data_IF_619909604017
#
_entry.id   IF_619909604017
#
_cell.length_a   1.000
_cell.length_b   1.000
_cell.length_c   1.000
_cell.angle_alpha   90.00
_cell.angle_beta   90.00
_cell.angle_gamma   90.00
#
_symmetry.space_group_name_H-M   'P 1'
#
loop_
_entity.id
_entity.type
_entity.pdbx_description
1 polymer ?
#
# COMPACT_ATOMS: atom_id res chain seq x y z
N UNK A 1 7.86 47.45 73.08
CA UNK A 1 7.21 47.17 72.09
C UNK A 1 7.90 46.47 71.27
N UNK A 2 7.48 45.17 70.53
CA UNK A 2 7.70 44.03 70.03
C UNK A 2 7.32 43.60 68.69
N UNK A 3 7.64 44.40 67.74
CA UNK A 3 6.84 43.72 66.31
C UNK A 3 7.43 42.43 65.93
N UNK A 4 6.66 41.33 66.05
CA UNK A 4 6.75 40.14 65.12
C UNK A 4 6.41 40.24 63.71
N UNK A 5 7.72 39.98 62.49
CA UNK A 5 7.51 39.93 61.47
C UNK A 5 6.68 38.66 61.16
N UNK A 6 5.55 37.91 60.72
CA UNK A 6 5.22 36.91 60.33
C UNK A 6 5.60 36.47 58.69
N UNK A 7 6.68 35.40 58.59
CA UNK A 7 6.82 35.25 57.02
C UNK A 7 6.24 34.14 56.80
N UNK A 8 5.35 34.82 55.93
CA UNK A 8 4.44 33.57 55.10
C UNK A 8 5.11 32.97 53.75
N UNK A 9 5.64 31.77 54.07
CA UNK A 9 6.62 30.96 53.19
C UNK A 9 5.16 30.40 51.93
N UNK A 10 5.03 30.75 50.89
CA UNK A 10 3.95 30.33 50.08
C UNK A 10 4.79 28.81 49.39
N UNK A 11 4.33 28.03 49.71
CA UNK A 11 5.01 26.80 48.65
C UNK A 11 4.25 26.73 47.56
N UNK A 12 4.64 26.92 46.67
CA UNK A 12 4.14 26.47 45.45
C UNK A 12 4.44 25.35 44.35
N UNK A 13 3.62 24.88 44.83
CA UNK A 13 3.19 23.15 44.25
C UNK A 13 2.84 23.02 42.50
N UNK A 14 4.29 22.80 42.08
CA UNK A 14 3.93 22.79 40.83
C UNK A 14 3.98 21.02 40.38
N UNK A 15 2.29 21.20 39.47
CA UNK A 15 2.10 20.27 38.87
C UNK A 15 2.41 19.83 37.70
N UNK A 16 3.84 18.99 37.56
CA UNK A 16 3.71 18.51 36.64
C UNK A 16 2.98 17.73 35.81
N UNK A 17 2.06 18.24 35.05
CA UNK A 17 1.16 17.51 34.06
C UNK A 17 2.15 16.67 33.45
N UNK A 18 2.53 15.55 33.43
CA UNK A 18 3.34 14.78 32.27
C UNK A 18 2.50 14.74 31.38
N UNK A 19 3.07 15.23 30.08
CA UNK A 19 2.23 15.35 28.96
C UNK A 19 2.18 13.47 28.39
N UNK A 20 1.35 13.10 28.61
CA UNK A 20 1.00 11.30 27.98
C UNK A 20 1.24 11.62 26.68
N UNK A 21 2.44 11.11 26.02
CA UNK A 21 2.92 11.07 24.50
C UNK A 21 2.21 10.90 24.09
N UNK A 22 1.40 11.00 22.73
CA UNK A 22 0.25 10.66 22.15
C UNK A 22 0.26 9.02 21.99
N UNK A 23 -0.36 8.30 21.27
CA UNK A 23 -0.04 7.09 21.24
C UNK A 23 0.38 6.74 19.52
N UNK A 24 1.33 5.65 19.60
CA UNK A 24 2.01 6.10 18.53
C UNK A 24 0.27 5.46 17.55
N UNK A 25 0.76 5.93 16.41
CA UNK A 25 -0.23 5.43 15.27
C UNK A 25 0.31 4.01 14.91
N UNK A 26 -0.81 2.83 15.09
CA UNK A 26 -0.52 1.33 14.52
C UNK A 26 -0.51 2.05 12.86
N UNK A 27 0.47 0.91 11.84
CA UNK A 27 0.74 0.70 10.77
C UNK A 27 0.31 -0.23 10.29
N UNK A 28 -0.34 -0.52 8.54
CA UNK A 28 -0.59 -1.38 8.17
C UNK A 28 0.04 -1.24 6.91
N UNK A 29 0.67 -2.21 6.78
CA UNK A 29 2.12 -1.84 5.28
C UNK A 29 1.46 -2.73 4.19
N UNK A 30 0.18 -1.94 3.21
CA UNK A 30 -0.52 -2.27 1.98
C UNK A 30 0.65 -2.88 0.83
N UNK A 31 1.60 -2.90 1.25
CA UNK A 31 2.38 -3.28 -0.27
C UNK A 31 3.84 -3.61 0.49
N UNK A 32 4.06 -4.88 0.11
CA UNK A 32 5.42 -5.92 0.91
C UNK A 32 5.15 -7.07 -0.33
N UNK A 33 6.02 -7.90 -0.57
CA UNK A 33 6.17 -8.84 -1.47
C UNK A 33 7.17 -9.86 -0.67
N UNK A 34 6.23 -11.84 -0.91
CA UNK A 34 6.71 -12.61 0.12
C UNK A 34 7.66 -13.60 -1.13
N UNK A 35 8.95 -14.03 -1.01
CA UNK A 35 9.50 -14.94 -2.12
C UNK A 35 10.52 -15.66 -1.45
N UNK A 36 10.77 -17.02 -1.58
CA UNK A 36 11.48 -17.60 -0.99
C UNK A 36 12.79 -18.21 -2.14
N UNK A 37 14.13 -18.08 -2.32
CA UNK A 37 15.25 -17.90 -2.92
C UNK A 37 15.78 -19.74 -3.16
N UNK A 38 15.39 -20.41 -1.89
CA UNK A 38 15.63 -21.66 -1.87
C UNK A 38 14.69 -22.71 -2.37
N UNK A 39 13.60 -22.70 -2.96
CA UNK A 39 12.99 -23.02 -3.37
C UNK A 39 13.46 -23.88 -4.91
N UNK A 40 12.66 -25.31 -4.80
CA UNK A 40 13.02 -25.86 -5.75
C UNK A 40 12.50 -25.19 -7.30
N UNK A 41 13.25 -25.12 -8.20
CA UNK A 41 12.41 -24.66 -9.34
C UNK A 41 12.54 -22.98 -9.42
N UNK A 42 13.66 -22.58 -8.41
CA UNK A 42 13.79 -21.04 -8.13
C UNK A 42 12.60 -19.98 -8.26
N UNK A 43 12.54 -18.70 -8.40
CA UNK A 43 11.89 -17.78 -8.36
C UNK A 43 11.76 -17.24 -9.46
N UNK A 44 10.47 -16.33 -10.40
CA UNK A 44 10.46 -15.07 -11.35
C UNK A 44 10.92 -14.28 -10.73
N UNK A 45 10.93 -13.67 -9.99
CA UNK A 45 11.38 -12.38 -9.37
C UNK A 45 12.05 -12.55 -7.67
N UNK A 46 13.16 -11.71 -7.13
CA UNK A 46 13.95 -10.88 -8.19
C UNK A 46 14.79 -11.94 -9.03
N UNK A 47 15.65 -11.49 -9.57
CA UNK A 47 16.55 -12.02 -10.69
C UNK A 47 18.13 -12.28 -9.72
N UNK A 48 18.68 -13.20 -9.73
CA UNK A 48 19.47 -13.85 -8.92
C UNK A 48 20.57 -13.13 -8.53
N UNK A 49 21.52 -12.39 -9.72
CA UNK A 49 22.24 -11.50 -9.33
C UNK A 49 21.97 -10.29 -8.65
N UNK A 50 20.15 -10.13 -8.52
CA UNK A 50 20.11 -8.68 -7.88
C UNK A 50 20.67 -8.35 -6.73
N UNK A 51 20.43 -7.18 -6.06
CA UNK A 51 20.90 -6.73 -4.72
C UNK A 51 19.73 -7.17 -3.41
N UNK A 52 18.33 -7.81 -4.07
CA UNK A 52 17.39 -8.06 -3.35
C UNK A 52 17.46 -9.76 -3.05
N UNK A 53 18.09 -10.52 -4.00
CA UNK A 53 18.32 -11.75 -4.17
C UNK A 53 17.77 -12.53 -2.25
N UNK A 54 17.13 -12.25 -1.80
CA UNK A 54 17.21 -12.88 -0.03
C UNK A 54 16.06 -13.37 0.12
N UNK A 55 15.75 -14.34 0.41
CA UNK A 55 14.72 -14.65 0.92
C UNK A 55 13.83 -13.77 1.80
N UNK A 56 12.48 -13.45 1.28
CA UNK A 56 11.45 -12.25 2.27
C UNK A 56 10.88 -13.13 2.62
N UNK A 57 10.56 -13.11 3.90
CA UNK A 57 9.63 -13.75 4.56
C UNK A 57 9.19 -13.29 5.67
N UNK A 58 7.69 -13.69 6.30
CA UNK A 58 7.35 -12.68 7.32
C UNK A 58 8.03 -12.34 8.65
N UNK A 59 8.97 -13.49 8.72
CA UNK A 59 9.58 -13.50 10.43
C UNK A 59 10.50 -12.07 9.79
N UNK A 60 11.38 -12.42 8.51
CA UNK A 60 12.59 -11.34 8.34
C UNK A 60 11.69 -9.77 8.30
N UNK A 61 10.84 -9.62 7.72
CA UNK A 61 9.26 -8.62 8.17
C UNK A 61 9.43 -7.94 9.32
N UNK A 62 9.35 -9.00 10.02
CA UNK A 62 8.89 -8.59 11.38
C UNK A 62 10.56 -7.86 12.30
N UNK A 63 11.38 -8.28 12.04
CA UNK A 63 12.56 -8.05 12.63
C UNK A 63 12.98 -7.00 11.88
N UNK A 64 12.51 -7.02 10.46
CA UNK A 64 12.89 -5.08 10.00
C UNK A 64 12.22 -3.79 11.05
N UNK A 65 10.80 -4.32 10.82
CA UNK A 65 10.02 -3.36 11.58
C UNK A 65 9.86 -2.97 12.84
N UNK A 66 10.96 -3.89 13.47
CA UNK A 66 10.40 -3.71 15.23
C UNK A 66 10.96 -2.25 15.72
N UNK A 67 10.31 -2.24 16.54
CA UNK A 67 10.08 -0.66 17.16
C UNK A 67 9.42 0.53 16.36
N UNK A 68 9.00 0.38 15.05
CA UNK A 68 8.39 1.12 14.19
C UNK A 68 6.68 1.44 14.36
N UNK A 69 6.39 0.32 15.23
CA UNK A 69 4.61 0.07 15.31
C UNK A 69 3.87 -0.28 13.95
N UNK A 70 5.04 -1.05 12.86
CA UNK A 70 4.04 -1.81 11.79
C UNK A 70 3.89 -3.19 12.87
N UNK A 71 2.42 -3.33 12.68
CA UNK A 71 1.65 -4.39 13.07
C UNK A 71 0.71 -5.45 12.57
N UNK A 72 0.62 -4.80 10.78
CA UNK A 72 0.79 -5.39 9.94
C UNK A 72 0.50 -5.31 8.90
N UNK A 73 1.06 -6.27 7.47
CA UNK A 73 1.14 -6.54 6.08
C UNK A 73 -0.04 -7.30 5.24
N UNK A 74 -0.27 -6.28 4.13
CA UNK A 74 -0.85 -6.94 3.15
C UNK A 74 0.27 -7.20 2.14
N UNK A 75 0.41 -8.64 1.58
CA UNK A 75 1.15 -8.98 0.50
C UNK A 75 0.80 -8.76 -0.83
N UNK A 76 1.54 -8.54 -1.73
CA UNK A 76 1.05 -8.29 -3.24
C UNK A 76 2.13 -8.86 -3.81
N UNK A 77 1.29 -9.66 -4.71
CA UNK A 77 1.62 -11.11 -5.79
C UNK A 77 3.13 -10.24 -6.58
N UNK A 78 4.49 -11.41 -6.37
CA UNK A 78 5.41 -10.92 -7.28
C UNK A 78 5.60 -11.92 -7.87
N UNK A 79 4.83 -12.82 -8.45
CA UNK A 79 5.19 -14.16 -9.39
C UNK A 79 4.07 -14.55 -9.78
N UNK A 80 4.29 -14.51 -11.99
CA UNK A 80 3.08 -15.02 -12.57
C UNK A 80 2.49 -16.48 -12.34
N UNK A 81 3.07 -17.34 -11.67
CA UNK A 81 2.79 -18.51 -11.41
C UNK A 81 1.42 -18.75 -10.61
N UNK A 82 0.70 -19.22 -11.08
CA UNK A 82 -0.46 -20.01 -10.13
C UNK A 82 -0.20 -20.45 -9.08
N UNK A 83 0.74 -21.27 -9.07
CA UNK A 83 0.47 -22.08 -7.97
C UNK A 83 0.97 -21.65 -6.31
N UNK A 84 1.99 -20.25 -7.02
CA UNK A 84 2.68 -19.41 -5.45
C UNK A 84 1.08 -18.85 -4.88
N UNK A 85 0.16 -18.56 -5.30
CA UNK A 85 -0.84 -17.81 -4.50
C UNK A 85 -1.15 -19.13 -3.34
N UNK A 86 -1.04 -20.43 -3.82
CA UNK A 86 -1.72 -21.13 -2.38
C UNK A 86 -0.14 -21.12 -1.49
N UNK A 87 1.18 -20.93 -2.27
CA UNK A 87 2.22 -20.86 -1.31
C UNK A 87 2.65 -19.60 -0.31
N UNK A 88 1.82 -18.38 -1.07
CA UNK A 88 2.22 -17.30 -0.19
C UNK A 88 0.82 -17.75 0.96
N UNK A 89 -0.37 -18.12 0.42
CA UNK A 89 -1.49 -18.37 1.65
C UNK A 89 -1.19 -19.41 2.68
N UNK A 90 0.21 -20.32 2.41
CA UNK A 90 0.33 -21.72 3.51
C UNK A 90 1.30 -20.40 4.47
N UNK A 91 2.32 -19.53 3.87
CA UNK A 91 3.13 -18.94 4.28
C UNK A 91 2.66 -17.64 5.88
N UNK A 92 1.40 -16.92 4.80
CA UNK A 92 1.12 -16.58 5.37
C UNK A 92 -0.24 -16.71 6.84
N UNK A 93 -0.29 -17.91 7.08
CA UNK A 93 -1.09 -18.53 7.65
C UNK A 93 -0.69 -18.76 9.27
N UNK A 94 0.78 -19.03 9.04
CA UNK A 94 1.66 -19.30 10.09
C UNK A 94 2.00 -18.19 10.55
N UNK A 95 1.81 -16.83 10.45
CA UNK A 95 2.22 -15.82 11.03
C UNK A 95 0.73 -14.55 10.91
N UNK A 96 0.87 -13.73 12.18
CA UNK A 96 -0.31 -13.32 12.33
C UNK A 96 -0.29 -11.49 12.04
N UNK A 97 1.41 -11.35 11.51
CA UNK A 97 1.67 -10.43 10.95
C UNK A 97 1.42 -10.02 9.62
N UNK A 98 0.99 -11.01 9.12
CA UNK A 98 0.21 -10.78 7.59
C UNK A 98 -1.31 -10.86 7.92
N UNK A 99 -1.87 -9.75 7.37
CA UNK A 99 -3.38 -9.64 7.81
C UNK A 99 -4.14 -9.79 5.81
N UNK A 100 -3.31 -10.09 4.90
CA UNK A 100 -3.50 -10.59 3.63
C UNK A 100 -2.82 -10.46 2.21
N UNK A 101 -3.83 -11.00 1.02
CA UNK A 101 -3.01 -10.98 0.06
C UNK A 101 -3.38 -10.57 -1.07
N UNK A 102 -2.49 -9.73 -1.93
CA UNK A 102 -3.30 -9.68 -3.43
C UNK A 102 -2.73 -10.64 -4.23
N UNK A 103 -3.56 -11.49 -4.82
CA UNK A 103 -3.09 -13.15 -5.13
C UNK A 103 -2.76 -12.78 -7.09
N UNK A 104 -2.07 -13.46 -7.99
CA UNK A 104 -2.11 -13.36 -9.48
C UNK A 104 -2.73 -14.31 -9.86
N UNK A 105 -4.02 -13.79 -10.41
CA UNK A 105 -4.98 -14.42 -11.34
C UNK A 105 -5.33 -13.82 -12.91
N UNK A 106 -5.60 -14.86 -14.03
CA UNK A 106 -5.78 -13.73 -15.21
C UNK A 106 -7.65 -13.60 -15.55
N UNK A 107 -7.87 -12.58 -15.87
CA UNK A 107 -9.14 -12.63 -16.03
C UNK A 107 -9.73 -12.71 -16.62
N UNK A 108 -9.39 -12.83 -17.85
CA UNK A 108 -9.13 -13.33 -19.52
C UNK A 108 -9.25 -14.85 -19.35
N UNK A 109 -9.14 -15.28 -18.71
CA UNK A 109 -8.40 -16.86 -19.13
C UNK A 109 -9.70 -17.59 -18.62
N UNK A 110 -9.98 -19.25 -18.86
CA UNK A 110 -11.30 -19.99 -19.40
C UNK A 110 -11.40 -20.76 -17.90
N UNK A 111 -10.46 -20.85 -17.04
CA UNK A 111 -10.51 -21.20 -15.24
C UNK A 111 -10.89 -19.76 -14.13
N UNK A 112 -10.55 -18.97 -15.16
CA UNK A 112 -10.86 -17.88 -13.86
C UNK A 112 -12.16 -17.57 -12.96
N UNK A 113 -13.03 -18.12 -13.43
CA UNK A 113 -14.33 -18.70 -12.16
C UNK A 113 -14.03 -19.00 -11.02
N UNK A 114 -13.28 -20.01 -11.65
CA UNK A 114 -12.99 -21.64 -10.79
C UNK A 114 -12.00 -21.48 -9.77
N UNK A 115 -10.83 -20.33 -10.16
CA UNK A 115 -9.57 -20.06 -9.69
C UNK A 115 -10.09 -18.84 -8.83
N UNK A 116 -10.93 -18.28 -9.21
CA UNK A 116 -11.19 -17.21 -8.05
C UNK A 116 -12.71 -17.98 -6.94
N UNK A 117 -13.34 -18.71 -7.20
CA UNK A 117 -13.81 -19.57 -6.42
C UNK A 117 -13.01 -20.32 -5.41
N UNK A 118 -12.07 -20.79 -5.87
CA UNK A 118 -11.21 -21.79 -5.09
C UNK A 118 -10.29 -20.63 -3.67
N UNK A 119 -9.69 -19.51 -3.95
CA UNK A 119 -9.01 -18.71 -3.17
C UNK A 119 -10.13 -17.64 -2.34
N UNK A 120 -11.02 -17.17 -3.15
CA UNK A 120 -11.76 -16.62 -2.05
C UNK A 120 -12.36 -16.70 -1.24
N UNK A 121 -12.35 -18.13 -0.78
CA UNK A 121 -12.70 -18.93 0.65
C UNK A 121 -12.14 -18.81 1.67
N UNK A 122 -11.13 -18.07 1.17
CA UNK A 122 -9.95 -17.83 2.34
C UNK A 122 -9.61 -16.33 2.85
N UNK A 123 -10.27 -16.13 4.19
CA UNK A 123 -10.41 -14.35 4.10
C UNK A 123 -8.79 -13.85 3.80
N UNK A 124 -7.82 -14.65 3.70
CA UNK A 124 -6.21 -13.98 3.85
C UNK A 124 -6.33 -13.24 2.47
N UNK A 125 -7.17 -14.33 0.92
CA UNK A 125 -7.19 -13.40 0.02
C UNK A 125 -7.70 -12.36 -0.37
N UNK A 126 -7.17 -11.03 -0.73
CA UNK A 126 -8.12 -9.77 -0.59
C UNK A 126 -8.69 -9.44 -1.69
N UNK A 127 -7.67 -9.85 -2.92
CA UNK A 127 -8.30 -9.86 -4.39
C UNK A 127 -6.84 -10.04 -5.20
N UNK A 128 -6.85 -9.50 -6.22
CA UNK A 128 -5.79 -9.71 -7.50
C UNK A 128 -5.01 -8.70 -8.02
N UNK A 129 -3.84 -8.97 -7.94
CA UNK A 129 -3.07 -7.90 -9.25
C UNK A 129 -3.45 -7.74 -10.47
N UNK A 130 -3.23 -6.76 -11.43
CA UNK A 130 -3.32 -6.70 -12.59
C UNK A 130 -2.45 -5.87 -13.54
N UNK A 131 -2.02 -5.22 -14.18
CA UNK A 131 -1.48 -3.99 -15.20
C UNK A 131 -0.30 -4.50 -15.84
N UNK A 132 0.36 -3.67 -16.42
CA UNK A 132 1.55 -3.82 -17.04
C UNK A 132 2.88 -4.88 -16.36
N UNK A 133 2.76 -5.83 -16.04
CA UNK A 133 3.84 -6.59 -15.49
C UNK A 133 4.00 -7.97 -16.11
N UNK A 134 4.46 -8.79 -15.68
CA UNK A 134 4.66 -9.95 -16.59
C UNK A 134 4.28 -10.33 -18.26
N UNK A 135 4.68 -8.93 -18.64
CA UNK A 135 4.70 -8.84 -19.96
C UNK A 135 3.09 -8.85 -20.69
N UNK A 136 2.27 -8.70 -20.03
CA UNK A 136 1.00 -8.16 -20.05
C UNK A 136 0.86 -6.92 -20.62
N UNK A 137 0.15 -7.04 -21.76
CA UNK A 137 -1.07 -5.48 -22.19
C UNK A 137 -2.12 -5.05 -21.15
N UNK A 138 -2.21 -4.07 -20.37
CA UNK A 138 -3.42 -4.30 -19.28
C UNK A 138 -4.24 -3.25 -20.55
N UNK A 139 -4.02 -2.57 -21.51
CA UNK A 139 -4.77 -2.11 -22.49
C UNK A 139 -5.45 -2.53 -23.40
N UNK A 140 -4.76 -3.87 -24.36
CA UNK A 140 -5.31 -4.77 -24.63
C UNK A 140 -6.28 -5.81 -23.58
N UNK A 141 -5.90 -6.25 -23.18
CA UNK A 141 -6.88 -7.07 -22.28
C UNK A 141 -7.58 -6.61 -21.20
N UNK A 142 -8.16 -5.27 -21.21
CA UNK A 142 -8.91 -4.38 -20.70
C UNK A 142 -10.26 -3.88 -21.38
N UNK A 143 -9.94 -3.95 -23.26
CA UNK A 143 -11.02 -4.06 -24.20
C UNK A 143 -11.30 -5.48 -24.02
N UNK A 144 -11.23 -6.75 -24.06
CA UNK A 144 -11.34 -7.98 -24.10
C UNK A 144 -12.78 -8.24 -23.55
N UNK A 145 -13.96 -8.52 -23.93
CA UNK A 145 -15.10 -8.94 -23.17
C UNK A 145 -15.17 -9.58 -21.96
N UNK A 146 -14.04 -10.94 -22.34
CA UNK A 146 -13.74 -12.19 -20.92
C UNK A 146 -13.18 -11.60 -20.32
N UNK A 147 -12.26 -10.90 -20.48
CA UNK A 147 -11.52 -9.92 -19.25
C UNK A 147 -12.41 -9.23 -18.47
N UNK A 148 -13.63 -8.19 -19.04
CA UNK A 148 -14.34 -7.45 -18.65
C UNK A 148 -15.20 -8.10 -17.19
N UNK A 149 -16.05 -9.98 -18.18
CA UNK A 149 -16.75 -10.73 -16.90
C UNK A 149 -15.56 -11.05 -16.46
N UNK A 150 -14.90 -11.67 -16.42
CA UNK A 150 -13.64 -11.65 -15.38
C UNK A 150 -13.35 -11.12 -13.78
N UNK A 151 -13.40 -9.56 -14.52
CA UNK A 151 -13.41 -8.38 -13.13
C UNK A 151 -15.00 -8.13 -12.87
N UNK A 152 -16.03 -8.16 -13.41
CA UNK A 152 -17.29 -8.42 -12.89
C UNK A 152 -17.71 -9.41 -11.79
N UNK A 153 -17.17 -10.68 -12.23
CA UNK A 153 -16.79 -11.51 -10.80
C UNK A 153 -16.13 -11.67 -9.99
N UNK A 154 -14.49 -10.75 -9.96
CA UNK A 154 -14.07 -10.17 -8.79
C UNK A 154 -15.10 -8.69 -8.42
N UNK A 155 -15.51 -8.26 -8.67
CA UNK A 155 -16.56 -7.01 -7.73
C UNK A 155 -17.48 -7.72 -7.03
N UNK A 156 -18.23 -8.60 -7.93
CA UNK A 156 -18.82 -9.89 -7.23
C UNK A 156 -18.65 -10.37 -5.73
N UNK A 157 -17.14 -10.98 -5.90
CA UNK A 157 -16.26 -11.78 -4.83
C UNK A 157 -16.16 -10.90 -3.88
N UNK A 158 -16.50 -9.62 -4.26
CA UNK A 158 -15.97 -8.26 -3.13
C UNK A 158 -14.44 -7.93 -2.84
N UNK A 159 -13.66 -8.59 -4.20
CA UNK A 159 -12.21 -8.57 -3.86
C UNK A 159 -11.72 -7.41 -4.43
N UNK A 160 -10.57 -7.12 -4.83
CA UNK A 160 -9.97 -5.45 -4.68
C UNK A 160 -9.37 -5.99 -6.22
N UNK A 161 -9.29 -5.73 -6.94
CA UNK A 161 -8.37 -5.09 -7.88
C UNK A 161 -6.95 -4.26 -7.75
N UNK A 162 -5.71 -4.66 -7.66
CA UNK A 162 -4.62 -3.59 -7.76
C UNK A 162 -4.13 -3.63 -8.96
N UNK A 163 -3.38 -2.19 -9.38
CA UNK A 163 -3.27 -1.67 -10.75
C UNK A 163 -1.63 -1.95 -10.76
N UNK A 164 -1.16 -2.74 -11.66
CA UNK A 164 0.24 -2.69 -10.99
C UNK A 164 1.00 -1.59 -12.45
N UNK A 165 2.19 -0.82 -11.94
CA UNK A 165 2.63 -0.08 -12.89
C UNK A 165 2.01 0.97 -14.20
N UNK A 166 1.05 1.98 -13.09
CA UNK A 166 0.12 2.90 -13.33
C UNK A 166 0.91 3.50 -14.66
N UNK A 167 0.93 3.47 -15.71
CA UNK A 167 1.42 4.50 -16.70
C UNK A 167 0.03 5.35 -17.34
N UNK A 168 0.58 6.39 -17.79
CA UNK A 168 -1.03 7.39 -18.18
C UNK A 168 -1.72 6.71 -19.20
N UNK A 169 -1.62 5.88 -19.84
CA UNK A 169 -2.60 4.63 -20.81
C UNK A 169 -3.31 3.69 -19.50
N UNK A 170 -2.42 2.35 -18.62
CA UNK A 170 -2.99 2.22 -17.88
C UNK A 170 -4.45 3.29 -17.25
N UNK A 171 -3.95 4.42 -16.36
CA UNK A 171 -5.13 5.72 -15.77
C UNK A 171 -6.18 5.44 -16.54
N UNK A 172 -6.17 5.93 -18.01
CA UNK A 172 -7.36 6.21 -18.53
C UNK A 172 -7.87 4.85 -18.68
N UNK A 173 -7.40 3.68 -18.98
CA UNK A 173 -8.04 2.37 -18.53
C UNK A 173 -8.34 1.77 -17.84
N UNK A 174 -7.92 2.38 -16.42
CA UNK A 174 -8.60 2.00 -15.50
C UNK A 174 -10.04 2.82 -15.22
N UNK A 175 -9.96 4.53 -15.67
CA UNK A 175 -11.21 4.96 -15.62
C UNK A 175 -12.33 4.77 -16.69
N UNK A 176 -11.76 3.37 -18.09
CA UNK A 176 -12.90 3.13 -18.60
C UNK A 176 -13.47 1.73 -18.17
N UNK A 177 -12.38 1.15 -17.09
CA UNK A 177 -12.77 0.31 -16.72
C UNK A 177 -13.96 0.43 -15.09
N UNK A 178 -13.51 1.16 -14.90
CA UNK A 178 -14.14 1.81 -13.58
C UNK A 178 -15.98 2.11 -13.89
N UNK A 179 -15.89 2.72 -15.11
CA UNK A 179 -16.97 3.31 -15.97
C UNK A 179 -17.86 1.75 -16.03
N UNK A 180 -17.28 0.63 -16.57
CA UNK A 180 -18.21 -0.86 -16.91
C UNK A 180 -18.42 -1.44 -15.91
N UNK A 181 -17.44 -0.87 -14.69
CA UNK A 181 -17.89 -2.35 -13.19
C UNK A 181 -17.67 -1.15 -12.77
N UNK A 182 -19.12 -0.62 -12.49
CA UNK A 182 -18.75 0.68 -10.75
C UNK A 182 -18.44 0.04 -9.18
N UNK A 183 -18.99 -1.08 -9.13
CA UNK A 183 -18.97 -1.77 -7.80
C UNK A 183 -17.06 -1.96 -7.44
N UNK A 184 -16.42 -2.46 -8.34
CA UNK A 184 -15.08 -2.67 -8.47
C UNK A 184 -14.11 -2.09 -7.84
N UNK A 185 -13.81 -2.23 -6.72
CA UNK A 185 -12.78 -1.91 -5.81
C UNK A 185 -11.28 -2.10 -6.64
N UNK A 186 -10.72 -0.41 -6.54
CA UNK A 186 -9.57 -0.59 -7.31
C UNK A 186 -8.64 -0.01 -6.36
N UNK A 187 -6.88 -0.14 -6.74
CA UNK A 187 -6.38 0.22 -5.85
C UNK A 187 -5.25 0.33 -6.53
N UNK A 188 -4.69 1.82 -7.00
CA UNK A 188 -3.69 2.20 -7.73
C UNK A 188 -2.56 1.69 -7.10
N UNK A 189 -1.41 0.48 -7.37
CA UNK A 189 -0.27 0.69 -6.37
C UNK A 189 0.78 1.85 -7.20
N UNK A 190 1.25 2.27 -5.74
CA UNK A 190 2.77 3.13 -5.84
C UNK A 190 1.75 4.59 -6.03
N UNK A 191 2.93 5.46 -6.33
CA UNK A 191 2.48 6.77 -6.56
C UNK A 191 2.09 7.06 -8.22
N UNK A 192 0.47 7.30 -8.69
CA UNK A 192 0.70 7.34 -10.03
C UNK A 192 1.23 8.72 -10.47
N UNK A 193 1.44 8.58 -11.97
CA UNK A 193 2.35 9.83 -12.65
C UNK A 193 3.51 10.65 -11.17
N UNK A 194 4.46 9.39 -10.97
CA UNK A 194 5.53 9.66 -10.37
C UNK A 194 6.81 10.71 -10.76
N UNK A 195 6.69 10.49 -12.43
CA UNK A 195 7.30 11.32 -13.73
C UNK A 195 6.56 11.33 -14.46
N UNK A 196 7.01 12.87 -14.38
CA UNK A 196 5.33 14.04 -15.53
C UNK A 196 6.58 13.74 -16.64
N UNK A 197 6.25 14.22 -17.77
CA UNK A 197 6.07 13.10 -19.19
C UNK A 197 6.85 15.06 -19.55
N UNK A 198 7.67 14.93 -21.14
CA UNK A 198 8.12 16.27 -21.31
C UNK A 198 6.99 16.93 -21.73
N UNK A 199 6.06 15.76 -21.81
CA UNK A 199 4.58 16.79 -23.14
C UNK A 199 3.67 17.10 -21.77
N UNK A 200 3.00 18.62 -21.68
CA UNK A 200 2.26 19.05 -20.76
C UNK A 200 0.86 18.97 -20.54
N UNK A 201 0.28 18.74 -22.31
CA UNK A 201 -0.86 18.38 -22.29
C UNK A 201 -1.10 16.74 -21.71
N UNK A 202 -0.16 16.02 -21.99
CA UNK A 202 -0.30 14.84 -21.52
C UNK A 202 0.24 14.26 -20.27
N UNK A 203 0.91 15.33 -19.11
CA UNK A 203 0.47 15.72 -17.91
C UNK A 203 -0.74 15.72 -17.78
N UNK A 204 -1.42 16.90 -17.82
CA UNK A 204 -2.48 17.60 -17.62
C UNK A 204 -3.84 16.46 -18.00
N UNK A 205 -3.76 16.13 -19.25
CA UNK A 205 -4.77 14.62 -18.98
C UNK A 205 -4.70 13.48 -18.27
N UNK A 206 -3.28 13.48 -17.69
CA UNK A 206 -3.32 12.55 -16.69
C UNK A 206 -3.83 12.85 -15.46
N UNK A 207 -3.59 13.99 -15.12
CA UNK A 207 -4.14 14.54 -13.82
C UNK A 207 -5.75 14.38 -13.84
N UNK A 208 -6.00 15.18 -15.21
CA UNK A 208 -7.78 14.99 -15.48
C UNK A 208 -8.23 13.50 -14.99
N UNK A 209 -7.60 12.19 -15.42
CA UNK A 209 -8.21 11.17 -15.22
C UNK A 209 -7.85 10.83 -14.10
N UNK A 210 -6.42 10.95 -13.40
CA UNK A 210 -6.84 10.82 -11.75
C UNK A 210 -8.06 11.65 -10.87
N UNK A 211 -7.87 12.90 -11.26
CA UNK A 211 -9.65 13.57 -10.61
C UNK A 211 -10.62 12.79 -10.90
N UNK A 212 -10.86 12.29 -12.29
CA UNK A 212 -11.94 10.97 -12.57
C UNK A 212 -12.34 9.96 -11.60
N UNK A 213 -11.18 9.43 -12.16
CA UNK A 213 -11.29 7.86 -10.75
C UNK A 213 -11.22 8.53 -9.37
N UNK A 214 -10.77 9.32 -8.88
CA UNK A 214 -10.91 10.01 -7.69
C UNK A 214 -12.21 10.14 -7.06
N UNK A 215 -13.03 10.88 -8.17
CA UNK A 215 -14.93 11.23 -7.87
C UNK A 215 -15.61 9.40 -7.63
N UNK A 216 -14.99 8.47 -8.02
CA UNK A 216 -15.84 7.56 -8.40
C UNK A 216 -15.62 6.74 -6.96
N UNK A 217 -16.42 5.92 -6.26
CA UNK A 217 -16.45 5.06 -5.57
C UNK A 217 -15.69 3.90 -4.79
N UNK A 218 -14.27 3.33 -3.88
CA UNK A 218 -13.69 2.62 -3.93
C UNK A 218 -12.37 2.53 -4.76
N UNK A 219 -12.24 3.81 -5.00
CA UNK A 219 -10.84 4.19 -5.94
C UNK A 219 -9.90 4.35 -4.50
N UNK A 220 -8.90 3.80 -4.73
CA UNK A 220 -8.02 3.90 -3.64
C UNK A 220 -6.64 4.26 -4.26
N UNK A 221 -5.42 5.22 -3.60
CA UNK A 221 -4.00 5.16 -4.10
C UNK A 221 -3.38 4.50 -3.29
N UNK A 222 -1.83 3.92 -3.32
CA UNK A 222 -0.77 3.68 -2.18
C UNK A 222 -0.08 5.33 -2.78
N UNK A 223 0.58 6.01 -1.54
CA UNK A 223 2.00 6.38 -1.62
C UNK A 223 2.86 5.08 -1.43
N UNK A 224 3.38 4.48 -2.16
CA UNK A 224 4.22 3.72 -1.49
C UNK A 224 5.78 3.52 -2.50
N UNK A 225 6.02 2.82 -1.71
CA UNK A 225 7.82 2.87 -2.24
C UNK A 225 8.21 4.20 -2.96
N UNK A 226 8.23 5.38 -1.44
CA UNK A 226 7.98 6.40 -1.84
C UNK A 226 9.88 7.28 -2.71
N UNK A 227 10.44 6.22 -2.17
CA UNK A 227 12.15 6.64 -2.13
C UNK A 227 12.63 6.92 -3.97
N UNK A 228 13.09 7.47 -4.60
CA UNK A 228 13.15 7.76 -5.97
C UNK A 228 14.85 7.74 -6.42
N UNK A 229 15.52 7.10 -7.02
CA UNK A 229 16.70 7.45 -7.80
C UNK A 229 16.82 8.76 -8.59
N UNK A 230 17.22 9.81 -8.61
CA UNK A 230 16.92 11.24 -9.20
C UNK A 230 18.63 11.22 -9.43
N UNK A 231 19.43 11.30 -10.60
CA UNK A 231 20.41 11.96 -10.99
C UNK A 231 21.66 10.90 -9.77
N UNK A 232 21.05 9.76 -10.37
CA UNK A 232 21.79 8.82 -9.45
C UNK A 232 22.42 8.57 -7.85
N UNK A 233 21.00 9.61 -7.50
CA UNK A 233 21.24 9.93 -5.80
C UNK A 233 19.96 9.25 -5.12
N UNK A 234 19.46 9.45 -4.20
CA UNK A 234 18.37 8.87 -3.68
C UNK A 234 18.04 10.24 -2.85
N UNK A 235 17.54 11.14 -2.73
CA UNK A 235 17.34 12.50 -2.26
C UNK A 235 16.20 11.34 -0.49
N UNK A 236 17.06 12.03 0.95
CA UNK A 236 16.24 11.23 1.69
C UNK A 236 15.32 12.57 2.65
N UNK A 237 15.22 13.72 2.28
CA UNK A 237 14.32 14.90 2.51
C UNK A 237 12.89 15.13 1.95
N UNK A 238 12.09 15.13 2.86
CA UNK A 238 10.66 14.98 2.48
C UNK A 238 10.33 16.30 2.03
N UNK A 239 10.92 17.42 1.57
CA UNK A 239 10.89 18.45 1.04
C UNK A 239 10.69 18.02 -0.33
N UNK A 240 11.64 16.84 -0.40
CA UNK A 240 12.23 16.75 -1.88
C UNK A 240 10.63 16.12 -2.66
N UNK A 241 10.05 15.31 -1.78
CA UNK A 241 8.84 14.47 -2.03
C UNK A 241 7.53 15.04 -1.82
N UNK A 242 7.26 16.21 -0.88
CA UNK A 242 6.44 17.11 -0.90
C UNK A 242 5.20 17.30 -1.88
N UNK A 243 6.20 18.24 -3.06
CA UNK A 243 5.39 18.65 -4.21
C UNK A 243 4.22 17.42 -4.92
N UNK A 244 4.98 16.32 -5.03
CA UNK A 244 4.59 15.10 -5.35
C UNK A 244 2.96 14.65 -4.53
N UNK A 245 3.92 14.47 -3.26
CA UNK A 245 2.49 13.64 -2.16
C UNK A 245 1.68 15.12 -2.17
N UNK A 246 1.62 16.18 -1.85
CA UNK A 246 0.70 17.64 -2.10
C UNK A 246 -0.23 17.14 -3.35
N UNK A 247 0.10 17.04 -4.37
CA UNK A 247 -0.87 16.49 -5.57
C UNK A 247 -1.47 15.00 -5.56
N UNK A 248 -0.73 14.22 -5.20
CA UNK A 248 -1.73 12.63 -5.17
C UNK A 248 -2.68 13.18 -3.69
N UNK A 249 -2.30 13.80 -2.94
CA UNK A 249 -3.33 14.10 -1.58
C UNK A 249 -4.47 15.29 -2.08
N UNK A 250 -4.09 15.59 -2.66
CA UNK A 250 -5.19 17.00 -3.09
C UNK A 250 -5.99 16.28 -3.68
N UNK A 251 -5.81 15.55 -5.27
CA UNK A 251 -6.56 14.96 -5.71
C UNK A 251 -7.20 13.57 -5.01
N UNK A 252 -6.72 12.93 -3.85
CA UNK A 252 -7.80 11.64 -3.31
C UNK A 252 -8.09 12.13 -2.46
N UNK A 253 -7.37 13.05 -1.75
CA UNK A 253 -8.15 13.45 -0.24
C UNK A 253 -7.53 12.64 0.63
N UNK A 254 -7.65 12.90 1.90
CA UNK A 254 -7.24 12.04 3.45
C UNK A 254 -7.78 10.32 3.36
N UNK A 255 -8.92 10.53 2.36
CA UNK A 255 -10.09 8.97 2.80
C UNK A 255 -9.66 7.54 1.34
N UNK A 256 -8.73 8.51 0.83
CA UNK A 256 -8.25 7.32 -0.27
C UNK A 256 -6.88 7.11 -0.62
N UNK A 257 -5.82 7.76 0.59
CA UNK A 257 -4.37 7.02 0.65
C UNK A 257 -3.88 6.15 1.47
N UNK A 258 -2.90 5.33 1.03
CA UNK A 258 -2.69 4.43 1.62
C UNK A 258 -1.17 3.87 1.34
N UNK A 259 -0.82 3.62 2.82
CA UNK A 259 0.75 3.03 2.82
C UNK A 259 0.83 1.77 2.41
N UNK A 260 1.95 2.23 2.20
CA UNK A 260 2.96 0.68 1.43
C UNK A 260 4.19 0.82 1.68
N UNK A 261 5.13 -0.05 2.02
CA UNK A 261 6.50 -0.11 1.72
C UNK A 261 6.89 0.21 0.14
N UNK A 262 7.08 -1.14 -0.26
CA UNK A 262 7.45 -1.83 -1.33
C UNK A 262 8.31 -2.25 -0.81
N UNK A 263 8.39 -3.29 0.26
CA UNK A 263 9.72 -3.97 0.56
C UNK A 263 9.65 -5.84 -0.14
N UNK A 264 10.42 -5.79 -0.30
CA UNK A 264 12.01 -5.60 -0.33
C UNK A 264 11.92 -4.81 -1.38
N UNK A 265 11.46 -4.93 -2.33
CA UNK A 265 11.76 -4.20 -4.01
C UNK A 265 12.45 -2.68 -3.51
N UNK A 266 11.92 -1.84 -2.74
CA UNK A 266 12.16 -0.17 -2.21
C UNK A 266 13.41 -0.23 -1.65
N UNK A 267 14.80 -1.15 -1.35
CA UNK A 267 15.57 -1.24 -0.74
C UNK A 267 16.86 -1.13 -1.47
N UNK A 268 16.36 -1.18 -2.90
CA UNK A 268 17.27 -0.21 -4.32
C UNK A 268 17.16 1.02 -3.77
N UNK A 269 16.16 1.64 -2.73
CA UNK A 269 16.45 2.92 -2.85
C UNK A 269 16.63 3.49 -2.10
N UNK A 270 16.62 2.94 -0.52
CA UNK A 270 16.92 3.13 1.10
C UNK A 270 16.50 2.01 1.58
N UNK A 271 16.64 2.38 2.93
CA UNK A 271 16.36 1.48 4.06
C UNK A 271 14.68 1.65 4.09
N UNK A 272 13.85 0.87 4.97
CA UNK A 272 12.39 0.92 5.02
C UNK A 272 12.02 1.93 6.06
N UNK A 273 13.27 2.05 6.86
CA UNK A 273 12.77 3.17 7.95
C UNK A 273 13.26 5.06 7.12
N UNK A 274 14.22 4.98 6.03
CA UNK A 274 14.02 6.16 5.57
C UNK A 274 12.68 6.59 4.67
N UNK A 275 12.30 5.44 4.26
CA UNK A 275 10.87 5.48 3.12
C UNK A 275 10.27 5.85 4.33
N UNK A 276 9.53 5.19 5.40
CA UNK A 276 8.92 5.20 6.44
C UNK A 276 9.13 6.98 7.18
N UNK A 277 10.27 7.27 7.36
CA UNK A 277 10.67 8.80 8.28
C UNK A 277 9.69 9.81 6.99
N UNK A 278 9.90 10.03 5.20
CA UNK A 278 9.28 10.78 4.77
C UNK A 278 7.85 10.83 4.47
N UNK A 279 7.53 9.38 4.65
CA UNK A 279 6.00 9.60 4.87
C UNK A 279 5.21 9.97 6.19
N UNK A 280 5.80 9.68 7.43
CA UNK A 280 5.47 10.42 8.30
C UNK A 280 5.61 11.66 8.89
N UNK A 281 6.99 12.12 8.19
CA UNK A 281 7.36 13.49 8.34
C UNK A 281 6.12 14.53 7.56
N UNK A 282 5.46 13.89 6.17
CA UNK A 282 4.04 14.55 5.59
C UNK A 282 2.87 14.10 6.37
N UNK A 283 2.68 13.32 6.04
CA UNK A 283 0.82 12.49 7.20
C UNK A 283 1.15 12.79 8.53
N UNK A 284 1.72 13.04 9.36
CA UNK A 284 2.08 13.49 10.87
C UNK A 284 1.63 15.04 10.78
N UNK A 285 2.07 15.99 10.06
CA UNK A 285 1.60 17.43 10.79
C UNK A 285 -0.07 17.26 10.22
N UNK A 286 -0.17 16.68 9.41
CA UNK A 286 -2.06 16.71 8.86
C UNK A 286 -2.95 16.62 9.60
N UNK A 287 -2.34 15.98 11.25
CA UNK A 287 -2.88 15.72 12.70
C UNK A 287 -3.37 14.37 12.26
N UNK A 288 -3.81 13.94 13.86
CA UNK A 288 -3.87 12.10 14.06
C UNK A 288 -5.20 11.85 13.21
N UNK A 289 -6.20 12.07 12.91
CA UNK A 289 -6.89 11.65 11.92
C UNK A 289 -6.30 11.14 10.43
N UNK A 290 -5.91 12.24 9.80
CA UNK A 290 -5.71 12.21 8.47
C UNK A 290 -4.35 10.96 8.67
N UNK A 291 -3.34 11.42 9.43
CA UNK A 291 -2.56 10.07 9.53
C UNK A 291 -2.71 8.60 10.03
N UNK A 292 -4.25 8.39 10.83
CA UNK A 292 -4.72 7.30 11.15
C UNK A 292 -5.07 6.64 9.65
N UNK A 293 -5.96 7.42 8.90
CA UNK A 293 -6.33 7.00 8.02
C UNK A 293 -5.27 6.43 6.63
N UNK A 294 -4.71 7.62 7.16
CA UNK A 294 -3.42 6.61 5.54
C UNK A 294 -2.63 5.83 6.22
N UNK A 295 -2.37 5.53 7.49
CA UNK A 295 -1.31 4.42 7.76
C UNK A 295 -2.21 2.93 8.10
N UNK A 296 -3.20 2.90 7.96
CA UNK A 296 -4.41 1.80 8.59
C UNK A 296 -5.75 2.09 7.84
N UNK A 297 -6.48 3.20 8.55
CA UNK A 297 -7.97 2.96 8.22
C UNK A 297 -8.54 2.78 6.88
N UNK A 298 -7.92 3.50 6.28
CA UNK A 298 -8.51 3.58 4.54
C UNK A 298 -7.67 1.88 3.85
N UNK A 299 -6.95 1.50 4.43
CA UNK A 299 -6.67 0.14 3.88
C UNK A 299 -7.63 -1.20 4.39
N UNK A 300 -8.89 -1.09 5.09
CA UNK A 300 -9.72 -1.72 5.94
C UNK A 300 -10.48 -1.38 4.38
N UNK A 301 -11.36 -0.14 4.57
CA UNK A 301 -11.88 -0.23 3.44
C UNK A 301 -12.00 -0.56 1.85
N UNK A 302 -10.29 -0.33 1.95
CA UNK A 302 -10.21 -0.88 0.40
C UNK A 302 -9.60 -2.30 0.61
N UNK A 303 -9.40 -2.80 1.35
CA UNK A 303 -8.96 -4.43 1.12
C UNK A 303 -9.73 -5.35 2.13
N UNK A 304 -10.15 -4.79 3.07
CA UNK A 304 -11.54 -5.73 4.44
C UNK A 304 -10.20 -6.83 4.82
N UNK A 305 -9.22 -6.53 5.01
CA UNK A 305 -8.23 -7.54 5.41
C UNK A 305 -8.83 -7.35 7.40
N UNK A 306 -8.65 -9.16 7.51
CA UNK A 306 -8.96 -9.41 9.01
C UNK A 306 -7.87 -9.23 9.79
N UNK A 307 -8.45 -8.71 11.55
CA UNK A 307 -7.62 -8.77 12.28
C UNK A 307 -7.39 -10.20 12.86
N UNK A 308 -5.80 -10.18 13.02
CA UNK A 308 -5.33 -11.86 13.31
C UNK A 308 -4.88 -11.64 14.63
N UNK A 309 -3.85 -10.23 15.01
CA UNK A 309 -3.25 -9.70 16.32
C UNK A 309 -4.05 -8.87 16.86
N UNK A 310 -3.66 -8.71 18.46
CA UNK A 310 -4.30 -8.26 19.53
C UNK A 310 -3.74 -6.65 18.91
N UNK A 311 -2.43 -6.51 18.30
CA UNK A 311 -2.08 -5.02 18.21
C UNK A 311 -2.61 -4.26 17.04
N UNK A 312 -3.10 -5.32 16.31
CA UNK A 312 -3.89 -4.68 15.38
C UNK A 312 -4.85 -4.12 15.25
N UNK A 313 -5.22 -2.87 14.77
CA UNK A 313 -6.50 -1.58 14.97
C UNK A 313 -7.75 -2.74 14.47
N UNK A 314 -8.49 -2.39 14.75
CA UNK A 314 -10.22 -2.90 14.73
C UNK A 314 -10.68 -1.67 14.05
N UNK A 315 -11.69 -1.99 12.99
CA UNK A 315 -12.30 -1.21 12.22
C UNK A 315 -13.78 -0.49 12.66
#
# INVERSE_FOLDING_TARGET
MNRRTFLSTAAAASTSVAALAAPMIPIIDTHIHLFDVSRPGGIPWPPKDGPIYTSASPARFRELVKGLNVVGAVEIECSPLFDDNQWVLDVMAKDPVMTGMIGDLEPGHNDFAKHLERFHKNPLYLGIRYGNIWDRDFHAKSNEPKFIEGIKLLAQANLTLDSANPTQQLIADLLRLKDRVPNLRLVMDHLPRLEPTADAAVNKQCDAHLRDLAKRPGVYVKVSGVLRQVDGKVPKETAFYKPRLDTIYDIFGPDRVLYGSDWPNSDHNGTYQEGLKVVREYFMPKGQAASEKYFWRNSIDAYRWVKRDANQPRA
#
